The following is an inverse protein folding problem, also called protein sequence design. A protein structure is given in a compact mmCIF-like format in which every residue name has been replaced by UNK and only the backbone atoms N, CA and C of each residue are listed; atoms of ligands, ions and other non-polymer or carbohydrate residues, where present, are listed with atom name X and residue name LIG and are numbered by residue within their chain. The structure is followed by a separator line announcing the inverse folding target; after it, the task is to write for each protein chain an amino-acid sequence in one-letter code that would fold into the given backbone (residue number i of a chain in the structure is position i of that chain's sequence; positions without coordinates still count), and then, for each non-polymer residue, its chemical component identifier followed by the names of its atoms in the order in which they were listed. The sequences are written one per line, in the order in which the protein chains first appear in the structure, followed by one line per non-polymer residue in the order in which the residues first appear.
data_IF_610776730994
#
_entry.id   IF_610776730994
#
_cell.length_a   1.000
_cell.length_b   1.000
_cell.length_c   1.000
_cell.angle_alpha   90.00
_cell.angle_beta   90.00
_cell.angle_gamma   90.00
#
_symmetry.space_group_name_H-M   'P 1'
#
loop_
_entity.id
_entity.type
_entity.pdbx_description
1 polymer ?
#
# COMPACT_ATOMS: atom_id res chain seq x y z
N UNK A 1 -15.17 -18.70 22.24
CA UNK A 1 -14.05 -19.60 21.96
C UNK A 1 -13.21 -18.82 22.03
N UNK A 2 -12.41 -18.58 23.52
CA UNK A 2 -11.09 -17.68 23.43
C UNK A 2 -10.27 -18.50 22.77
N UNK A 3 -9.67 -17.84 22.12
CA UNK A 3 -8.08 -18.39 21.47
C UNK A 3 -6.77 -17.50 22.04
N UNK A 4 -6.12 -18.74 22.83
CA UNK A 4 -4.91 -18.55 23.88
C UNK A 4 -3.88 -18.04 22.66
N UNK A 5 -3.66 -16.71 22.96
CA UNK A 5 -2.23 -16.23 22.82
C UNK A 5 -1.19 -16.66 23.79
N UNK A 6 -0.17 -17.91 22.67
CA UNK A 6 0.63 -18.39 23.12
C UNK A 6 1.87 -17.84 23.18
N UNK A 7 2.96 -17.01 24.54
CA UNK A 7 3.66 -16.43 24.32
C UNK A 7 4.58 -16.43 23.07
N UNK A 8 5.03 -17.97 22.67
CA UNK A 8 5.51 -18.41 21.30
C UNK A 8 5.16 -16.92 20.22
N UNK A 9 3.75 -17.32 20.25
CA UNK A 9 3.41 -16.24 18.81
C UNK A 9 3.64 -14.70 19.09
N UNK A 10 3.36 -14.08 20.47
CA UNK A 10 4.09 -12.90 20.75
C UNK A 10 5.65 -12.79 20.37
N UNK A 11 6.27 -13.93 20.73
CA UNK A 11 8.01 -13.70 20.51
C UNK A 11 8.05 -13.57 18.94
N UNK A 12 7.49 -14.38 17.93
CA UNK A 12 7.26 -14.66 16.62
C UNK A 12 7.21 -13.23 15.75
N UNK A 13 5.88 -12.89 16.52
CA UNK A 13 5.57 -11.30 16.00
C UNK A 13 6.81 -10.50 15.98
N UNK A 14 7.50 -10.54 17.11
CA UNK A 14 8.25 -9.10 17.68
C UNK A 14 9.42 -9.37 16.58
N UNK A 15 9.97 -10.47 16.16
CA UNK A 15 11.21 -11.24 15.40
C UNK A 15 11.13 -10.62 14.48
N UNK A 16 9.87 -10.19 13.55
CA UNK A 16 9.66 -9.58 12.16
C UNK A 16 9.57 -8.49 11.57
N UNK A 17 9.18 -8.61 13.14
CA UNK A 17 8.71 -6.12 13.17
C UNK A 17 10.36 -5.79 12.86
N UNK A 18 10.53 -4.95 11.88
CA UNK A 18 11.33 -3.89 11.43
C UNK A 18 10.77 -2.37 12.00
N UNK A 19 11.68 -2.10 12.72
CA UNK A 19 11.86 -0.25 13.28
C UNK A 19 12.87 0.80 13.15
N UNK A 20 12.87 1.08 12.65
CA UNK A 20 13.81 1.79 11.93
C UNK A 20 13.65 3.25 11.21
N UNK A 21 13.99 4.46 11.15
CA UNK A 21 13.66 6.03 10.56
C UNK A 21 13.38 5.37 9.05
N UNK A 22 12.15 6.30 8.34
CA UNK A 22 11.65 5.61 7.05
C UNK A 22 11.79 7.14 6.57
N UNK A 23 12.39 7.48 5.20
CA UNK A 23 12.54 9.06 4.95
C UNK A 23 12.50 8.42 3.18
N UNK A 24 11.66 9.38 2.44
CA UNK A 24 11.92 9.21 0.68
C UNK A 24 12.43 10.39 0.44
N UNK A 25 13.12 10.77 -0.66
CA UNK A 25 13.80 11.37 -1.29
C UNK A 25 13.00 12.89 -1.78
N UNK A 26 13.51 13.99 -2.04
CA UNK A 26 12.83 15.37 -2.15
C UNK A 26 11.83 15.68 -3.79
N UNK A 27 12.56 14.14 -4.99
CA UNK A 27 12.10 14.06 -5.88
C UNK A 27 11.06 13.44 -6.03
N UNK A 28 10.59 12.33 -5.34
CA UNK A 28 9.72 11.42 -5.49
C UNK A 28 8.99 12.39 -5.00
N UNK A 29 8.71 13.02 -3.76
CA UNK A 29 7.86 13.61 -2.84
C UNK A 29 7.38 15.02 -3.96
N UNK A 30 7.98 15.54 -4.89
CA UNK A 30 7.59 16.29 -5.59
C UNK A 30 6.77 16.13 -6.58
N UNK A 31 6.76 14.77 -6.93
CA UNK A 31 5.88 13.92 -8.09
C UNK A 31 4.99 14.09 -7.25
N UNK A 32 4.98 12.92 -6.43
CA UNK A 32 3.80 13.10 -5.49
C UNK A 32 3.29 14.21 -4.75
N UNK A 33 3.36 15.28 -4.73
CA UNK A 33 2.67 16.20 -4.45
C UNK A 33 1.53 17.24 -6.20
N UNK A 34 2.69 16.61 -7.09
CA UNK A 34 2.08 17.33 -7.81
C UNK A 34 0.92 16.86 -8.80
N UNK A 35 1.14 15.17 -8.81
CA UNK A 35 0.32 14.00 -9.58
C UNK A 35 -0.57 14.02 -8.59
N UNK A 36 -0.64 13.89 -7.22
CA UNK A 36 -1.53 13.34 -6.13
C UNK A 36 -2.00 14.29 -5.47
N UNK A 37 -1.35 15.35 -5.18
CA UNK A 37 -1.35 16.41 -4.13
C UNK A 37 -1.35 15.93 -2.80
N UNK A 38 -1.55 17.02 -1.71
CA UNK A 38 -0.73 16.62 -0.62
C UNK A 38 -0.89 15.56 0.12
N UNK A 39 -2.66 14.82 0.51
CA UNK A 39 -3.22 13.48 1.83
C UNK A 39 -2.84 12.51 0.68
N UNK A 40 -2.88 12.41 -0.12
CA UNK A 40 -2.62 10.97 -0.94
C UNK A 40 -1.07 11.01 -1.48
N UNK A 41 -0.57 12.03 -1.57
CA UNK A 41 0.78 11.82 -1.90
C UNK A 41 1.65 11.94 -0.19
N UNK A 42 1.42 12.13 0.49
CA UNK A 42 1.60 11.54 1.83
C UNK A 42 1.68 10.12 2.53
N UNK A 43 0.40 9.42 1.79
CA UNK A 43 0.44 8.31 2.13
C UNK A 43 0.89 7.03 1.55
N UNK A 44 1.36 7.56 -0.57
CA UNK A 44 2.03 7.12 -1.20
C UNK A 44 3.61 6.95 -0.61
N UNK A 45 3.91 8.36 -0.64
CA UNK A 45 5.15 8.45 0.20
C UNK A 45 5.64 7.48 1.09
N UNK A 46 5.17 6.88 2.08
CA UNK A 46 5.33 5.87 3.01
C UNK A 46 5.19 4.64 2.64
N UNK A 47 4.41 4.56 1.98
CA UNK A 47 4.50 3.10 0.81
C UNK A 47 5.89 3.25 -0.28
N UNK A 48 5.81 4.08 -1.09
CA UNK A 48 6.36 4.19 -1.92
C UNK A 48 8.50 3.65 -1.02
N UNK A 49 8.58 4.40 0.53
CA UNK A 49 9.50 4.75 1.27
C UNK A 49 9.64 3.19 1.50
N UNK A 50 8.42 2.40 2.16
CA UNK A 50 8.95 0.72 2.78
C UNK A 50 9.44 -0.13 1.77
N UNK A 51 8.36 0.08 0.34
CA UNK A 51 8.47 -0.74 -0.89
C UNK A 51 9.98 -0.59 -1.33
N UNK A 52 10.61 0.80 -1.37
CA UNK A 52 11.68 0.70 -2.06
C UNK A 52 13.01 0.10 -1.05
N UNK A 53 12.54 -0.46 0.23
CA UNK A 53 13.25 -1.54 1.39
C UNK A 53 13.75 -3.13 0.55
N UNK A 54 12.77 -3.25 -0.47
CA UNK A 54 12.33 -4.70 0.16
C UNK A 54 13.32 -5.31 -1.80
N UNK A 55 14.28 -6.16 -1.91
CA UNK A 55 14.56 -6.59 -2.56
C UNK A 55 13.36 -7.65 -3.57
N UNK A 56 13.56 -6.94 -5.18
CA UNK A 56 12.05 -7.97 -5.44
C UNK A 56 13.24 -9.08 -6.43
N UNK A 57 12.63 -10.21 -6.72
CA UNK A 57 12.96 -11.38 -7.67
C UNK A 57 12.33 -11.41 -9.08
N UNK A 58 12.27 -11.39 -10.14
CA UNK A 58 12.02 -11.45 -11.32
C UNK A 58 11.65 -12.82 -11.66
N UNK A 59 10.38 -12.88 -12.38
CA UNK A 59 9.64 -12.16 -13.01
C UNK A 59 8.95 -11.37 -11.83
N UNK A 60 8.29 -10.25 -12.20
CA UNK A 60 7.42 -9.52 -11.47
C UNK A 60 6.17 -9.48 -11.54
N UNK A 61 5.38 -9.76 -10.83
CA UNK A 61 3.91 -9.56 -10.91
C UNK A 61 3.36 -8.31 -10.03
N UNK A 62 2.61 -7.30 -10.78
CA UNK A 62 2.43 -5.80 -9.83
C UNK A 62 0.52 -6.32 -9.89
N UNK A 63 0.27 -6.50 -8.67
CA UNK A 63 -1.43 -7.21 -8.69
C UNK A 63 -2.50 -5.68 -8.42
N UNK A 64 -3.36 -5.03 -8.68
CA UNK A 64 -3.71 -4.04 -8.71
C UNK A 64 -3.31 -2.85 -9.13
N UNK A 65 -2.23 -2.98 -10.06
CA UNK A 65 -1.35 -1.98 -10.21
C UNK A 65 -1.19 -0.79 -10.44
N UNK A 66 -2.95 -0.81 -10.64
CA UNK A 66 -3.58 1.07 -11.04
C UNK A 66 -3.28 1.58 -12.04
N UNK A 67 -3.00 3.07 -11.89
CA UNK A 67 -2.48 3.96 -12.98
C UNK A 67 -0.64 4.03 -13.40
N UNK A 68 -0.32 2.81 -12.57
CA UNK A 68 1.45 2.68 -12.40
C UNK A 68 2.44 3.27 -11.65
N UNK A 69 1.80 4.74 -11.15
CA UNK A 69 2.83 5.59 -10.82
C UNK A 69 3.31 5.22 -9.56
N UNK A 70 2.94 4.52 -8.56
CA UNK A 70 3.54 3.75 -7.13
C UNK A 70 4.43 2.87 -7.61
N UNK A 71 4.20 1.82 -8.49
CA UNK A 71 5.42 1.01 -9.25
C UNK A 71 6.38 1.58 -9.74
N UNK A 72 6.25 2.65 -10.62
CA UNK A 72 7.16 3.78 -11.89
C UNK A 72 7.99 4.05 -10.48
N UNK A 73 7.63 4.92 -9.28
CA UNK A 73 8.52 4.98 -8.42
C UNK A 73 9.26 4.57 -7.32
N UNK A 74 9.22 3.19 -7.34
CA UNK A 74 9.60 2.25 -6.46
C UNK A 74 10.79 1.11 -7.64
N UNK A 75 10.45 1.05 -8.64
CA UNK A 75 11.30 -0.26 -9.74
C UNK A 75 10.81 0.34 -11.27
N UNK A 76 12.30 0.09 -12.07
CA UNK A 76 12.07 1.09 -13.40
C UNK A 76 11.44 -0.54 -14.52
N UNK A 77 11.67 -1.54 -13.76
CA UNK A 77 10.45 -2.47 -14.78
C UNK A 77 10.24 -3.71 -13.97
N UNK A 78 8.85 -3.91 -14.35
CA UNK A 78 7.61 -5.23 -14.15
C UNK A 78 7.33 -5.70 -15.71
N UNK A 79 7.46 -7.20 -15.41
CA UNK A 79 6.94 -8.21 -16.29
C UNK A 79 5.40 -8.31 -16.53
N UNK A 80 4.43 -7.74 -15.49
CA UNK A 80 3.39 -7.77 -15.92
C UNK A 80 2.84 -6.84 -14.72
N UNK A 81 1.80 -5.97 -15.28
CA UNK A 81 0.70 -5.10 -14.82
C UNK A 81 -0.94 -5.80 -14.62
N UNK A 82 -1.26 -5.88 -13.40
CA UNK A 82 -2.63 -6.85 -13.79
C UNK A 82 -3.77 -5.93 -13.16
N UNK A 83 -4.73 -5.34 -13.54
CA UNK A 83 -5.42 -4.70 -13.18
C UNK A 83 -7.71 -5.07 -13.56
N UNK A 84 -8.24 -4.93 -13.11
CA UNK A 84 -9.74 -5.52 -13.89
C UNK A 84 -9.86 -3.63 -14.50
N UNK A 85 -9.60 -3.03 -14.28
CA UNK A 85 -10.10 -1.64 -15.08
C UNK A 85 -9.32 -1.46 -15.95
N UNK A 86 -9.14 -1.46 -17.54
CA UNK A 86 -8.70 -1.38 -18.75
C UNK A 86 -7.90 -0.10 -18.73
N UNK A 87 -8.90 1.36 -18.28
CA UNK A 87 -9.06 2.43 -18.53
C UNK A 87 -8.00 3.17 -17.51
N UNK A 88 -7.29 2.39 -16.62
CA UNK A 88 -6.66 2.46 -15.28
C UNK A 88 -5.04 2.10 -16.27
N UNK A 89 -5.48 0.43 -16.73
CA UNK A 89 -4.27 0.34 -17.32
C UNK A 89 -3.63 0.90 -18.57
N UNK A 90 -4.18 1.67 -19.58
CA UNK A 90 -4.50 2.57 -20.35
C UNK A 90 -3.54 4.01 -19.78
N UNK A 91 -2.88 4.05 -18.69
CA UNK A 91 -2.55 5.25 -18.01
C UNK A 91 -1.55 4.49 -17.29
N UNK A 92 -1.25 3.27 -16.73
CA UNK A 92 -0.04 2.46 -16.49
C UNK A 92 0.82 2.25 -18.03
N UNK A 93 -0.14 2.17 -18.94
CA UNK A 93 0.82 1.87 -20.00
C UNK A 93 1.85 3.17 -20.54
N UNK A 94 1.64 4.28 -20.16
CA UNK A 94 2.48 5.69 -20.53
C UNK A 94 3.42 5.63 -19.36
N UNK A 95 3.67 5.10 -17.89
CA UNK A 95 4.72 5.17 -17.22
C UNK A 95 5.75 4.23 -17.76
N UNK A 96 5.84 3.60 -18.76
CA UNK A 96 6.92 2.62 -19.80
C UNK A 96 7.58 1.76 -19.27
N UNK A 97 7.38 1.18 -17.93
CA UNK A 97 7.71 0.52 -17.45
C UNK A 97 7.05 -1.14 -17.15
N UNK A 98 5.80 -1.63 -17.47
CA UNK A 98 5.62 -2.90 -17.76
C UNK A 98 5.92 -3.00 -19.08
N UNK A 99 6.17 -4.96 -19.28
CA UNK A 99 6.06 -5.76 -20.79
C UNK A 99 4.89 -5.82 -21.06
N UNK A 100 3.52 -6.06 -20.48
CA UNK A 100 2.43 -6.41 -21.02
C UNK A 100 1.46 -6.24 -19.92
N UNK A 101 0.02 -6.47 -19.81
CA UNK A 101 -0.87 -6.30 -19.25
C UNK A 101 -1.94 -7.38 -18.95
N UNK A 102 -2.54 -8.19 -17.67
CA UNK A 102 -3.74 -8.53 -18.09
C UNK A 102 -5.13 -7.61 -17.22
N UNK A 103 -6.11 -7.82 -17.78
CA UNK A 103 -7.19 -6.95 -17.77
C UNK A 103 -8.56 -8.21 -17.02
N UNK A 104 -8.21 -8.34 -15.78
CA UNK A 104 -8.83 -9.57 -15.08
C UNK A 104 -8.72 -9.14 -13.66
N UNK A 105 -10.13 -9.87 -12.95
CA UNK A 105 -9.53 -9.65 -11.21
C UNK A 105 -8.34 -10.58 -10.54
N UNK A 106 -7.78 -10.09 -9.80
CA UNK A 106 -6.89 -11.31 -9.55
C UNK A 106 -7.08 -12.30 -9.02
N UNK A 107 -8.17 -13.04 -8.57
CA UNK A 107 -8.77 -14.17 -8.43
C UNK A 107 -8.70 -15.10 -9.28
N UNK A 108 -8.82 -14.42 -10.48
CA UNK A 108 -9.25 -15.43 -11.93
C UNK A 108 -7.93 -15.11 -13.01
N UNK A 109 -6.49 -14.72 -12.17
CA UNK A 109 -5.42 -14.50 -12.89
C UNK A 109 -5.38 -15.86 -13.47
N UNK A 110 -4.97 -15.88 -14.93
CA UNK A 110 -4.33 -17.51 -15.93
C UNK A 110 -3.02 -17.50 -16.05
N UNK A 111 -2.26 -16.91 -15.44
CA UNK A 111 -0.58 -16.72 -15.59
C UNK A 111 -0.22 -18.61 -15.26
N UNK A 112 1.29 -19.17 -15.46
CA UNK A 112 1.44 -20.44 -15.27
C UNK A 112 1.97 -20.48 -13.56
N UNK A 113 1.48 -21.71 -12.89
CA UNK A 113 2.44 -22.37 -11.72
C UNK A 113 3.60 -22.14 -12.02
N UNK A 114 4.09 -21.43 -10.41
CA UNK A 114 5.10 -20.93 -10.03
C UNK A 114 6.13 -20.50 -11.11
N UNK A 115 5.49 -19.61 -11.86
CA UNK A 115 6.17 -18.62 -12.77
C UNK A 115 6.38 -17.67 -12.17
N UNK A 116 6.27 -16.97 -11.53
CA UNK A 116 6.24 -15.41 -10.74
C UNK A 116 7.25 -15.40 -9.62
N UNK A 117 8.39 -14.60 -9.62
CA UNK A 117 9.55 -14.70 -8.39
C UNK A 117 8.84 -13.55 -7.30
N UNK A 118 8.33 -12.17 -7.73
CA UNK A 118 8.02 -11.79 -7.09
C UNK A 118 6.39 -11.45 -7.31
N UNK A 119 5.27 -11.63 -6.02
CA UNK A 119 4.10 -10.50 -6.65
C UNK A 119 4.14 -8.86 -5.51
N UNK A 120 3.47 -8.05 -6.14
CA UNK A 120 3.79 -7.04 -5.05
C UNK A 120 2.44 -6.57 -5.53
N UNK A 121 1.83 -6.04 -4.20
CA UNK A 121 0.52 -5.29 -4.39
C UNK A 121 0.44 -4.15 -3.12
N UNK A 122 -0.10 -2.95 -3.66
CA UNK A 122 0.63 -1.98 -2.86
C UNK A 122 -1.39 -1.27 -2.77
N UNK A 123 -1.69 -1.28 -1.75
CA UNK A 123 -3.07 -0.91 -1.21
C UNK A 123 -4.34 -1.62 -1.94
N UNK A 124 -4.43 -2.92 -2.26
CA UNK A 124 -5.33 -3.39 -3.02
C UNK A 124 -6.17 -4.54 -1.81
N UNK A 125 -4.93 -5.21 -1.35
CA UNK A 125 -5.87 -6.46 -0.85
C UNK A 125 -7.06 -5.92 0.88
N UNK A 126 -6.87 -4.96 1.14
CA UNK A 126 -7.88 -4.36 1.86
C UNK A 126 -9.09 -3.63 1.39
N UNK A 127 -9.63 -4.41 -0.20
CA UNK A 127 -10.51 -3.91 -1.09
C UNK A 127 -11.37 -4.71 -1.69
N UNK A 128 -10.41 -6.36 -1.67
CA UNK A 128 -10.97 -7.06 -1.71
C UNK A 128 -11.96 -8.35 -1.12
N UNK A 129 -12.86 -8.43 -1.74
CA UNK A 129 -14.12 -9.28 -1.31
C UNK A 129 -13.94 -10.81 -1.50
N UNK A 130 -12.84 -10.93 -2.16
CA UNK A 130 -12.32 -12.97 -2.79
C UNK A 130 -11.06 -12.68 -2.57
N UNK A 131 -10.64 -12.40 -1.13
CA UNK A 131 -9.20 -12.32 -0.30
C UNK A 131 -8.78 -13.38 -0.55
N UNK A 132 -9.49 -14.82 0.13
CA UNK A 132 -8.91 -16.02 0.19
C UNK A 132 -8.68 -16.33 -1.30
N UNK A 133 -9.54 -16.45 -2.60
CA UNK A 133 -9.28 -16.58 -3.23
C UNK A 133 -8.19 -15.83 -4.00
N UNK A 134 -7.83 -14.98 -4.09
CA UNK A 134 -6.82 -13.98 -4.41
C UNK A 134 -5.31 -14.63 -3.87
N UNK A 135 -5.60 -14.97 -2.53
CA UNK A 135 -4.15 -15.81 -1.61
C UNK A 135 -3.90 -16.86 -2.28
N UNK A 136 -4.92 -17.37 -2.91
CA UNK A 136 -4.77 -18.67 -3.15
C UNK A 136 -3.99 -18.38 -4.80
N UNK A 137 -4.63 -18.20 -5.41
CA UNK A 137 -3.69 -17.49 -7.17
C UNK A 137 -2.43 -17.36 -6.65
N UNK A 138 -2.49 -16.08 -5.57
CA UNK A 138 -1.20 -15.42 -5.59
C UNK A 138 -0.18 -17.01 -5.37
N UNK A 139 -0.39 -17.72 -4.46
CA UNK A 139 0.69 -18.85 -3.83
C UNK A 139 0.65 -19.49 -5.12
N UNK A 140 -0.29 -20.05 -5.65
CA UNK A 140 -0.32 -20.63 -6.81
C UNK A 140 0.39 -20.38 -8.14
N UNK A 141 0.67 -19.23 -8.54
CA UNK A 141 1.84 -18.24 -9.37
C UNK A 141 3.12 -18.35 -8.63
N UNK A 142 2.95 -17.97 -7.54
CA UNK A 142 4.51 -17.43 -6.66
C UNK A 142 5.09 -19.18 -7.36
N UNK A 143 6.75 -18.85 -7.91
CA UNK A 143 7.93 -19.84 -7.62
C UNK A 143 8.13 -20.48 -5.85
N UNK A 144 8.63 -21.63 -5.72
CA UNK A 144 9.39 -21.59 -4.50
C UNK A 144 10.31 -20.82 -4.49
N UNK A 145 10.13 -20.48 -2.68
CA UNK A 145 10.65 -18.98 -2.97
C UNK A 145 10.95 -17.69 -3.17
N UNK A 146 9.34 -17.62 -3.90
CA UNK A 146 8.84 -16.43 -4.49
C UNK A 146 8.62 -15.91 -3.14
N UNK A 147 8.17 -14.42 -3.37
CA UNK A 147 7.70 -13.38 -2.13
C UNK A 147 6.21 -12.68 -2.94
N UNK A 148 5.46 -12.61 -1.80
CA UNK A 148 4.24 -11.51 -1.98
C UNK A 148 4.82 -10.28 -0.95
N UNK A 149 4.91 -9.58 -1.83
CA UNK A 149 5.24 -7.94 -0.77
C UNK A 149 3.81 -7.10 -1.11
N UNK A 150 3.31 -6.92 -0.06
CA UNK A 150 2.39 -5.96 -0.30
C UNK A 150 2.22 -4.95 0.77
N UNK A 151 1.47 -3.90 0.47
CA UNK A 151 0.64 -2.79 1.95
C UNK A 151 -0.67 -2.48 2.24
N UNK A 152 -1.02 -2.41 3.27
CA UNK A 152 -2.14 -2.25 3.30
C UNK A 152 -2.09 -1.43 4.97
N UNK A 153 -3.55 -0.65 5.12
CA UNK A 153 -3.70 -0.34 6.18
C UNK A 153 -4.23 -0.77 7.43
N UNK A 154 -3.49 -0.48 8.71
CA UNK A 154 -3.73 -1.47 10.09
C UNK A 154 -5.42 -1.18 10.07
N UNK A 155 -5.51 -1.92 11.48
CA UNK A 155 -6.82 -2.12 12.26
C UNK A 155 -6.68 -1.35 13.25
N UNK A 156 -5.57 -0.35 13.49
CA UNK A 156 -5.60 1.18 14.31
C UNK A 156 -5.84 1.80 13.17
N UNK A 157 -5.97 2.12 12.15
CA UNK A 157 -6.66 3.13 11.15
C UNK A 157 -7.33 3.73 11.54
N UNK A 158 -8.67 3.25 11.66
CA UNK A 158 -10.09 3.21 12.48
C UNK A 158 -9.58 4.24 13.81
N UNK A 159 -8.26 4.36 14.62
CA UNK A 159 -8.41 5.03 15.88
C UNK A 159 -7.51 6.01 15.81
N UNK A 160 -6.77 6.21 14.89
CA UNK A 160 -5.80 7.13 14.16
C UNK A 160 -6.18 8.26 13.91
N UNK A 161 -7.66 8.61 13.02
CA UNK A 161 -8.30 9.01 12.35
C UNK A 161 -8.49 10.75 13.53
N UNK A 162 -9.10 11.85 12.53
CA UNK A 162 -8.67 12.96 13.36
C UNK A 162 -9.96 12.83 14.40
N UNK A 163 -11.52 12.97 13.81
CA UNK A 163 -12.34 12.46 14.78
C UNK A 163 -12.49 11.48 15.81
N UNK A 164 -12.21 11.07 17.07
CA UNK A 164 -12.44 10.02 17.74
C UNK A 164 -13.90 9.32 17.80
N UNK A 165 -14.31 8.94 16.42
CA UNK A 165 -15.53 8.67 16.63
C UNK A 165 -15.26 7.25 15.80
N UNK A 166 -16.79 6.32 16.28
CA UNK A 166 -16.47 4.77 15.40
C UNK A 166 -17.46 5.04 14.20
N UNK A 167 -18.45 6.31 14.74
CA UNK A 167 -19.53 6.85 13.47
C UNK A 167 -18.45 7.45 12.11
N UNK A 168 -17.37 8.29 12.38
CA UNK A 168 -16.49 8.50 11.85
C UNK A 168 -16.22 8.30 10.79
N UNK A 169 -15.27 6.99 11.52
CA UNK A 169 -14.30 5.84 11.33
C UNK A 169 -15.11 5.14 10.28
N UNK A 170 -16.03 4.36 10.70
CA UNK A 170 -17.15 3.42 9.74
C UNK A 170 -17.21 4.31 8.55
N UNK A 171 -17.97 4.95 8.63
CA UNK A 171 -17.77 6.68 7.59
C UNK A 171 -16.75 6.60 6.34
N UNK A 172 -15.70 6.93 7.19
CA UNK A 172 -14.51 7.30 6.07
C UNK A 172 -13.97 5.59 5.88
N UNK A 173 -14.28 4.47 6.55
CA UNK A 173 -13.89 3.35 6.22
C UNK A 173 -14.58 2.56 4.74
N UNK A 174 -16.04 3.00 5.10
CA UNK A 174 -16.85 2.44 3.55
C UNK A 174 -16.51 3.96 2.39
N UNK A 175 -15.79 5.09 2.42
CA UNK A 175 -15.75 5.75 1.80
C UNK A 175 -14.18 5.61 0.80
N UNK A 176 -13.39 4.99 1.61
CA UNK A 176 -12.14 4.12 1.18
C UNK A 176 -12.51 2.81 0.72
N UNK A 177 -13.48 2.07 0.84
CA UNK A 177 -13.74 0.72 0.48
C UNK A 177 -12.80 -0.64 0.96
N UNK A 178 -12.45 0.35 2.37
CA UNK A 178 -11.87 -0.78 3.69
C UNK A 178 -13.28 -1.82 3.88
N UNK A 179 -12.29 -3.02 3.53
CA UNK A 179 -12.87 -4.44 3.43
C UNK A 179 -12.33 -5.31 4.45
N UNK A 180 -10.86 -5.40 4.50
CA UNK A 180 -9.72 -6.35 5.21
C UNK A 180 -8.86 -5.29 5.83
N UNK A 181 -9.18 -4.84 7.17
CA UNK A 181 -8.42 -3.90 8.11
C UNK A 181 -8.02 -4.93 9.36
N UNK A 182 -7.13 -6.09 8.80
CA UNK A 182 -7.44 -7.25 9.73
C UNK A 182 -6.21 -7.03 10.29
N UNK A 183 -5.71 -7.24 12.00
CA UNK A 183 -4.46 -7.38 12.54
C UNK A 183 -3.47 -8.30 12.05
N UNK A 184 -2.20 -7.93 12.68
CA UNK A 184 -1.15 -9.06 11.76
C UNK A 184 -1.31 -10.54 12.00
N UNK A 185 -1.93 -11.26 12.85
CA UNK A 185 -2.11 -12.24 13.57
C UNK A 185 -2.82 -13.19 12.68
N UNK A 186 -4.11 -11.95 12.36
CA UNK A 186 -4.96 -11.96 10.84
C UNK A 186 -4.24 -12.81 9.47
N UNK A 187 -3.46 -11.64 9.18
CA UNK A 187 -2.90 -11.63 8.07
C UNK A 187 -2.07 -12.85 7.98
N UNK A 188 -0.99 -12.88 9.23
CA UNK A 188 -0.34 -14.37 9.09
C UNK A 188 -1.14 -15.85 9.28
N UNK A 189 -2.13 -15.96 9.69
CA UNK A 189 -3.01 -16.57 9.94
C UNK A 189 -3.75 -17.22 8.08
N UNK A 190 -3.88 -16.04 7.76
CA UNK A 190 -4.25 -16.25 6.29
C UNK A 190 -3.08 -16.69 4.75
N UNK A 191 -2.18 -16.29 5.27
CA UNK A 191 -0.75 -16.39 4.08
C UNK A 191 -0.55 -17.68 4.24
N UNK A 192 -0.89 -17.59 5.59
CA UNK A 192 0.18 -19.51 6.36
C UNK A 192 -0.73 -20.73 5.71
N UNK A 193 -2.29 -20.45 5.44
CA UNK A 193 -3.19 -21.73 4.81
C UNK A 193 -2.80 -22.02 3.70
N UNK A 194 -2.20 -20.49 2.69
CA UNK A 194 -1.73 -20.71 1.69
C UNK A 194 -0.34 -21.16 1.48
N UNK A 195 0.28 -21.33 2.33
CA UNK A 195 1.82 -21.92 2.23
C UNK A 195 2.31 -20.70 2.16
N UNK A 196 1.99 -19.53 2.24
CA UNK A 196 3.12 -17.88 2.50
C UNK A 196 3.47 -17.85 4.16
N UNK A 197 4.90 -17.86 4.47
CA UNK A 197 5.02 -17.84 5.63
C UNK A 197 5.84 -16.02 5.78
N UNK A 198 5.29 -15.57 6.57
CA UNK A 198 5.52 -14.02 7.00
C UNK A 198 7.01 -13.79 7.07
N UNK A 199 7.83 -13.66 6.24
CA UNK A 199 9.47 -12.93 7.07
C UNK A 199 9.97 -11.31 7.55
N UNK A 200 9.16 -10.56 6.66
CA UNK A 200 9.11 -8.97 7.34
C UNK A 200 8.18 -8.39 7.41
N UNK A 201 7.77 -7.63 8.65
CA UNK A 201 6.92 -6.55 8.44
C UNK A 201 7.07 -5.50 9.14
N UNK A 202 6.71 -4.40 8.07
CA UNK A 202 7.62 -3.10 8.44
C UNK A 202 6.43 -1.87 8.33
N UNK A 203 6.11 -1.44 9.75
CA UNK A 203 4.82 -0.22 9.84
C UNK A 203 5.54 1.10 9.46
N UNK A 204 4.44 1.65 9.04
CA UNK A 204 4.82 2.89 8.65
C UNK A 204 3.33 3.91 8.45
N UNK A 205 3.88 5.36 8.81
CA UNK A 205 3.25 6.55 9.08
C UNK A 205 2.30 6.67 10.80
N UNK A 206 2.83 7.88 11.47
CA UNK A 206 2.75 7.55 12.84
C UNK A 206 1.47 7.82 13.30
N UNK A 207 0.53 7.54 14.31
CA UNK A 207 -0.31 8.09 14.63
C UNK A 207 -1.28 9.89 14.44
N UNK A 208 -0.57 10.69 14.34
CA UNK A 208 0.11 11.85 14.32
C UNK A 208 0.15 12.15 12.63
N UNK A 209 0.51 11.69 11.42
CA UNK A 209 0.59 11.37 10.32
C UNK A 209 -0.30 10.98 9.51
N UNK A 210 -1.20 10.17 10.21
CA UNK A 210 -3.01 9.59 9.72
C UNK A 210 -3.56 10.88 10.06
N UNK A 211 -3.59 11.17 11.08
CA UNK A 211 -4.25 12.74 11.58
C UNK A 211 -4.59 13.86 10.49
N UNK A 212 -3.16 14.07 10.64
CA UNK A 212 -2.68 15.04 9.18
C UNK A 212 -2.93 14.62 7.56
N UNK A 213 -2.71 13.71 7.27
CA UNK A 213 -3.88 12.69 5.98
C UNK A 213 -5.16 13.07 6.32
N UNK A 214 -5.88 12.74 7.58
CA UNK A 214 -7.13 12.68 7.36
C UNK A 214 -7.72 13.82 7.46
N UNK A 215 -7.27 14.84 8.10
CA UNK A 215 -7.61 16.13 7.66
C UNK A 215 -7.42 16.80 6.58
N UNK A 216 -6.22 16.51 6.16
CA UNK A 216 -5.81 16.86 4.31
C UNK A 216 -7.47 16.58 3.56
N UNK A 217 -8.05 15.44 4.01
CA UNK A 217 -8.39 14.27 3.06
C UNK A 217 -10.00 15.26 3.20
N UNK A 218 -10.69 15.68 4.38
CA UNK A 218 -11.50 16.46 4.80
C UNK A 218 -11.61 17.95 4.59
N UNK A 219 -10.36 18.55 4.41
CA UNK A 219 -10.46 20.06 3.11
C UNK A 219 -10.49 19.64 2.12
N UNK A 220 -9.97 18.41 1.42
CA UNK A 220 -10.67 18.11 -0.13
C UNK A 220 -12.30 18.22 -0.24
N UNK A 221 -12.76 17.91 0.20
CA UNK A 221 -13.99 17.47 0.59
C UNK A 221 -14.77 19.45 0.75
N UNK A 222 -14.33 19.99 0.47
CA UNK A 222 -14.68 21.51 0.74
C UNK A 222 -15.36 21.50 -0.83
N UNK A 223 -16.26 22.07 -0.89
CA UNK A 223 -16.96 22.69 -2.61
C UNK A 223 -17.31 24.02 -2.69
N UNK A 224 -16.70 25.18 -3.67
CA UNK A 224 -17.02 26.17 -3.96
C UNK A 224 -17.95 26.22 -5.12
N UNK A 225 -18.73 26.27 -5.17
CA UNK A 225 -19.67 25.91 -6.11
C UNK A 225 -19.69 24.74 -6.89
N UNK A 226 -18.91 24.27 -8.41
CA UNK A 226 -18.75 22.90 -8.67
C UNK A 226 -17.69 22.63 -8.57
N UNK A 227 -16.08 23.43 -7.94
CA UNK A 227 -14.81 22.86 -7.19
C UNK A 227 -14.72 22.73 -6.21
N UNK A 228 -13.75 21.54 -6.49
CA UNK A 228 -13.17 21.37 -4.77
C UNK A 228 -11.77 22.78 -4.35
N UNK A 229 -12.29 23.39 -3.55
CA UNK A 229 -11.94 24.31 -3.08
C UNK A 229 -9.98 24.31 -2.79
N UNK A 230 -9.53 23.16 -2.18
CA UNK A 230 -7.97 22.28 -2.06
C UNK A 230 -7.71 22.13 -3.79
N UNK A 231 -8.32 21.78 -4.65
CA UNK A 231 -7.99 21.70 -5.77
C UNK A 231 -7.76 22.79 -6.68
N UNK A 232 -8.64 24.03 -6.46
CA UNK A 232 -8.18 25.52 -6.51
C UNK A 232 -6.98 26.20 -6.49
N UNK A 233 -6.71 26.10 -5.05
CA UNK A 233 -5.39 26.33 -4.42
C UNK A 233 -4.43 25.51 -4.63
N UNK A 234 -4.55 24.20 -4.75
CA UNK A 234 -3.34 23.55 -5.15
C UNK A 234 -2.82 23.79 -6.49
N UNK A 235 -3.36 23.74 -7.55
CA UNK A 235 -2.90 24.06 -8.67
C UNK A 235 -2.52 25.17 -9.54
N UNK A 236 -2.54 26.42 -8.24
CA UNK A 236 -1.99 27.78 -8.55
C UNK A 236 -1.00 27.33 -7.36
N UNK A 237 -0.43 26.46 -6.91
CA UNK A 237 1.02 27.16 -5.56
C UNK A 237 1.96 26.79 -7.10
N UNK A 238 3.15 28.26 -7.18
CA UNK A 238 4.24 27.67 -8.00
C UNK A 238 4.96 26.89 -7.81
N UNK A 239 5.91 26.20 -8.81
CA UNK A 239 7.09 25.41 -8.86
C UNK A 239 8.01 25.60 -7.33
N UNK A 240 8.58 26.30 -7.32
CA UNK A 240 9.31 26.33 -6.24
C UNK A 240 8.60 26.78 -5.14
N UNK A 241 7.03 26.31 -4.84
CA UNK A 241 6.50 26.35 -3.03
C UNK A 241 6.13 25.18 -3.38
N UNK A 242 6.09 23.74 -4.28
CA UNK A 242 5.88 22.70 -4.71
C UNK A 242 7.22 22.27 -3.80
N UNK A 243 8.29 22.51 -4.40
CA UNK A 243 9.86 22.22 -4.51
C UNK A 243 9.92 22.57 -2.68
N UNK A 244 9.91 23.82 -2.57
CA UNK A 244 10.05 23.92 -1.02
C UNK A 244 9.40 22.83 0.29
N UNK A 245 8.17 22.36 -0.51
CA UNK A 245 6.92 21.57 0.59
C UNK A 245 7.97 20.46 -0.19
N UNK A 246 8.28 19.67 -1.04
CA UNK A 246 8.46 18.77 -0.77
C UNK A 246 10.52 18.46 -0.16
N UNK A 247 11.14 19.46 -0.32
CA UNK A 247 12.45 19.36 0.48
C UNK A 247 11.92 19.09 2.23
N UNK A 248 10.77 20.13 2.22
CA UNK A 248 10.21 20.00 4.01
C UNK A 248 9.81 18.35 4.25
N UNK A 249 8.99 18.24 3.51
CA UNK A 249 8.75 17.04 3.64
C UNK A 249 9.68 15.52 3.04
N UNK A 250 10.37 15.69 2.93
CA UNK A 250 11.79 14.42 2.86
C UNK A 250 12.41 14.55 4.35
N UNK A 251 12.39 15.46 5.19
CA UNK A 251 12.63 15.48 6.41
C UNK A 251 12.05 14.54 7.43
N UNK A 252 10.77 14.47 6.85
CA UNK A 252 9.48 13.73 8.06
C UNK A 252 9.88 12.30 7.99
N UNK A 253 10.07 11.98 9.70
CA UNK A 253 10.36 10.48 9.50
C UNK A 253 8.49 9.83 9.47
N UNK A 254 8.62 8.96 8.60
CA UNK A 254 7.36 8.56 7.90
C UNK A 254 6.93 7.01 8.17
N UNK A 255 8.46 6.28 9.33
CA UNK A 255 8.02 5.12 10.18
C UNK A 255 7.43 5.21 11.07
N UNK A 256 6.81 3.97 11.92
CA UNK A 256 5.75 4.27 13.11
C UNK A 256 6.10 2.88 13.49
N UNK A 257 6.14 2.95 15.02
CA UNK A 257 5.77 1.49 16.09
C UNK A 257 4.51 1.11 15.13
N UNK A 258 4.75 -0.37 15.43
CA UNK A 258 3.48 -1.29 15.47
C UNK A 258 2.35 -0.82 16.31
N UNK A 259 1.17 -0.85 15.19
CA UNK A 259 1.07 -1.56 14.22
C UNK A 259 1.00 -0.02 13.23
N UNK A 260 1.42 1.16 13.58
CA UNK A 260 1.41 1.83 12.51
C UNK A 260 0.19 1.99 11.67
N UNK A 261 0.02 3.13 10.62
CA UNK A 261 -1.19 3.36 10.21
C UNK A 261 -1.54 2.86 8.90
N UNK A 262 -0.22 2.38 8.19
CA UNK A 262 0.13 1.20 7.28
C UNK A 262 0.94 0.39 7.61
N UNK A 263 0.81 -0.67 6.82
CA UNK A 263 2.86 -1.76 7.03
C UNK A 263 2.44 -2.23 5.86
N UNK A 264 3.77 -2.46 5.39
CA UNK A 264 4.17 -3.01 4.53
C UNK A 264 4.24 -4.98 5.21
N UNK A 265 4.00 -6.11 4.47
CA UNK A 265 4.04 -7.26 4.71
C UNK A 265 4.81 -7.69 3.81
N UNK A 266 5.88 -8.66 3.82
CA UNK A 266 6.52 -9.91 2.65
C UNK A 266 6.70 -10.74 3.26
N UNK A 267 5.97 -11.94 2.52
CA UNK A 267 5.40 -13.24 2.65
C UNK A 267 6.56 -14.19 1.65
N UNK A 268 6.97 -14.81 1.86
CA UNK A 268 7.56 -15.68 1.23
C UNK A 268 6.88 -17.19 0.92
N UNK A 269 6.27 -17.96 0.01
CA UNK A 269 6.32 -19.05 -0.65
C UNK A 269 7.31 -20.46 -0.21
N UNK A 270 6.76 -21.27 0.82
CA UNK A 270 7.64 -22.37 1.42
C UNK A 270 8.03 -23.52 -0.43
N UNK A 271 9.07 -23.83 -0.10
CA UNK A 271 9.73 -24.96 -0.71
C UNK A 271 8.52 -25.83 -0.80
#
# INVERSE_FOLDING_TARGET
MKIGNTSADVSLASSIIEQRPLHLDISTFRVLLERQGPSLGLWRAAEIAVLREVTYEHPILDLGCGDGLVTSLVMPHVEIGLDPDKKVLERAARQGIYDRFEVVFAEDMQLPEASIGTVLSNSVLEHLHRLDSTLEAVARVLRPGGRLVFTAPTEAFSTQLVLPSKRYAAWRNHQLSHLNLWPLERWIHHLERVGLEVEVVRPYLRPHLVRIWDDLELLQQIWIGHRRLVGMIWQRIPSAGLDRLAQWASQIDLSSPSPGGGRLIVARKRY
#
